data_IF_210038102889
#
_entry.id   IF_210038102889
#
_cell.length_a   1.000
_cell.length_b   1.000
_cell.length_c   1.000
_cell.angle_alpha   90.00
_cell.angle_beta   90.00
_cell.angle_gamma   90.00
#
_symmetry.space_group_name_H-M   'P 1'
#
loop_
_entity.id
_entity.type
_entity.pdbx_description
1 polymer ?
#
# COMPACT_ATOMS: atom_id res chain seq x y z
N UNK A 1 -1.12 -9.96 -1.67
CA UNK A 1 0.30 -10.92 -1.51
C UNK A 1 -0.20 -12.68 -0.89
N UNK A 2 1.04 -13.42 -1.36
CA UNK A 2 0.33 -15.26 -1.40
C UNK A 2 1.15 -15.41 0.04
N UNK A 3 0.60 -16.37 0.39
CA UNK A 3 1.46 -17.31 0.92
C UNK A 3 2.05 -18.20 0.39
N UNK A 4 2.90 -19.27 1.43
CA UNK A 4 4.31 -19.62 0.98
C UNK A 4 4.10 -20.64 0.00
N UNK A 5 2.93 -21.36 -0.22
CA UNK A 5 2.26 -21.92 -1.44
C UNK A 5 1.80 -21.48 -2.75
N UNK A 6 1.81 -20.03 -2.67
CA UNK A 6 0.97 -19.67 -3.78
C UNK A 6 -0.36 -19.72 -3.84
N UNK A 7 -1.05 -20.26 -3.38
CA UNK A 7 -2.76 -20.95 -3.59
C UNK A 7 -3.34 -20.36 -2.81
N UNK A 8 -3.10 -18.89 -1.76
CA UNK A 8 -4.01 -18.14 -0.82
C UNK A 8 -3.39 -17.01 -0.89
N UNK A 9 -4.32 -15.81 -0.81
CA UNK A 9 -4.23 -15.02 -0.70
C UNK A 9 -4.55 -13.92 0.14
N UNK A 10 -3.80 -12.95 0.97
CA UNK A 10 -3.96 -12.29 2.20
C UNK A 10 -4.24 -10.81 1.52
N UNK A 11 -6.06 -10.41 1.46
CA UNK A 11 -6.96 -9.28 2.00
C UNK A 11 -6.92 -8.74 3.28
N UNK A 12 -6.81 -7.47 3.00
CA UNK A 12 -7.28 -6.11 4.54
C UNK A 12 -8.86 -5.98 3.79
N UNK A 13 -9.73 -6.06 5.29
CA UNK A 13 -10.87 -5.49 4.92
C UNK A 13 -11.30 -4.75 5.37
N UNK A 14 -11.20 -3.19 4.06
CA UNK A 14 -11.56 -1.81 4.42
C UNK A 14 -12.68 -1.24 4.99
N UNK A 15 -12.85 -1.12 6.69
CA UNK A 15 -13.90 -0.81 7.11
C UNK A 15 -14.52 0.55 6.32
N UNK A 16 -14.07 1.75 5.96
CA UNK A 16 -15.08 2.77 5.46
C UNK A 16 -15.63 2.30 3.89
N UNK A 17 -15.32 1.28 3.27
CA UNK A 17 -15.96 0.51 1.71
C UNK A 17 -16.15 -0.57 1.89
N UNK A 18 -16.32 -1.51 3.04
CA UNK A 18 -16.65 -3.08 3.08
C UNK A 18 -16.67 -3.81 2.40
N UNK A 19 -15.13 -3.71 2.14
CA UNK A 19 -14.32 -4.44 0.50
C UNK A 19 -13.40 -4.92 0.98
N UNK A 20 -12.95 -6.42 0.89
CA UNK A 20 -11.77 -6.74 0.92
C UNK A 20 -10.24 -6.27 -0.75
N UNK A 21 -10.03 -6.03 0.08
CA UNK A 21 -8.73 -5.13 -1.05
C UNK A 21 -6.88 -5.77 -0.61
N UNK A 22 -6.64 -5.34 -1.57
CA UNK A 22 -4.99 -5.97 -1.37
C UNK A 22 -4.74 -5.10 -0.43
N UNK A 23 -3.23 -5.41 0.12
CA UNK A 23 -2.31 -4.33 0.96
C UNK A 23 -1.75 -3.31 0.13
N UNK A 24 -1.45 -2.19 0.53
CA UNK A 24 -1.03 -0.85 0.07
C UNK A 24 -0.72 0.20 0.75
N UNK A 25 -0.06 1.50 0.31
CA UNK A 25 0.43 2.57 1.19
C UNK A 25 1.41 3.35 0.13
N UNK A 26 1.99 4.40 1.34
CA UNK A 26 2.45 5.90 0.20
C UNK A 26 3.84 5.06 0.76
N UNK A 27 4.93 5.19 -0.71
CA UNK A 27 6.12 5.86 -0.40
C UNK A 27 6.27 7.36 0.59
N UNK A 28 7.42 6.75 1.32
CA UNK A 28 7.95 7.93 1.94
C UNK A 28 9.42 8.40 1.63
N UNK A 29 9.67 9.39 1.95
CA UNK A 29 11.18 10.03 1.78
C UNK A 29 12.17 9.14 2.02
N UNK A 30 11.70 8.52 3.20
CA UNK A 30 12.88 7.40 3.62
C UNK A 30 12.89 5.82 2.62
N UNK A 31 11.89 5.59 2.03
CA UNK A 31 11.67 4.86 0.89
C UNK A 31 13.16 5.01 0.03
N UNK A 32 14.48 3.64 -0.15
CA UNK A 32 15.07 3.76 -1.38
C UNK A 32 14.62 3.88 -2.59
N UNK A 33 13.61 3.01 -2.74
CA UNK A 33 12.72 3.01 -3.92
C UNK A 33 11.09 2.36 -3.82
N UNK A 34 10.58 2.43 -4.69
CA UNK A 34 8.97 2.04 -5.02
C UNK A 34 8.95 0.55 -4.03
N UNK A 35 10.49 -0.74 -4.56
CA UNK A 35 10.38 -2.10 -4.03
C UNK A 35 10.48 -2.15 -2.53
N UNK A 36 11.44 -0.66 -2.08
CA UNK A 36 11.35 -0.96 -0.60
C UNK A 36 10.20 -0.45 -0.12
N UNK A 37 9.37 0.56 -0.63
CA UNK A 37 8.01 0.68 -0.10
C UNK A 37 7.31 -0.26 0.37
N UNK A 38 6.78 -0.51 -1.11
CA UNK A 38 5.92 -2.12 -1.27
C UNK A 38 6.02 -3.20 -0.43
N UNK A 39 7.46 -3.11 0.24
CA UNK A 39 8.25 -4.36 0.94
C UNK A 39 7.56 -4.03 2.82
N UNK A 40 7.83 -2.35 2.78
CA UNK A 40 7.79 -1.99 4.11
C UNK A 40 6.34 -1.72 4.45
N UNK A 41 5.12 -1.33 3.62
CA UNK A 41 3.67 -1.29 3.57
C UNK A 41 3.11 -3.05 3.65
N UNK A 42 3.74 -3.85 2.95
CA UNK A 42 3.59 -5.00 3.25
C UNK A 42 3.40 -5.93 4.35
N UNK A 43 4.93 -5.15 5.09
CA UNK A 43 5.13 -6.02 6.31
C UNK A 43 4.28 -5.26 7.74
N UNK A 44 4.28 -3.68 7.53
CA UNK A 44 3.28 -3.10 8.67
C UNK A 44 1.89 -3.50 8.36
N UNK A 45 1.04 -3.54 7.33
CA UNK A 45 -0.19 -4.09 7.40
C UNK A 45 -0.43 -5.38 7.59
N UNK A 46 0.21 -6.35 6.78
CA UNK A 46 0.07 -7.75 7.34
C UNK A 46 0.55 -8.46 8.65
N UNK A 47 1.67 -7.39 9.43
CA UNK A 47 2.48 -8.00 10.21
C UNK A 47 3.25 -9.09 9.85
N UNK A 48 3.57 -9.51 9.24
CA UNK A 48 4.76 -10.69 8.60
C UNK A 48 6.18 -10.24 7.94
N UNK A 49 7.04 -10.73 8.90
CA UNK A 49 8.33 -10.33 8.64
C UNK A 49 8.97 -11.40 7.71
N UNK A 50 10.10 -11.27 6.78
CA UNK A 50 11.22 -11.88 5.98
C UNK A 50 9.91 -12.02 4.80
N UNK A 51 8.94 -11.05 4.32
CA UNK A 51 8.42 -11.36 2.70
C UNK A 51 9.17 -11.08 1.89
N UNK A 52 8.95 -11.65 0.73
CA UNK A 52 9.98 -12.10 -0.43
C UNK A 52 9.09 -11.34 -1.36
N UNK A 53 9.48 -10.00 -2.46
CA UNK A 53 9.02 -9.50 -3.82
C UNK A 53 9.49 -10.52 -4.68
N UNK A 54 8.37 -10.47 -5.57
CA UNK A 54 9.16 -10.68 -7.02
C UNK A 54 9.15 -9.81 -7.88
N UNK A 55 10.39 -9.88 -8.10
CA UNK A 55 11.09 -8.77 -8.74
C UNK A 55 10.13 -7.81 -10.00
N UNK A 56 9.19 -8.67 -10.68
CA UNK A 56 8.69 -7.86 -12.06
C UNK A 56 7.36 -6.92 -11.11
N UNK A 57 7.19 -5.95 -11.60
CA UNK A 57 5.83 -5.43 -11.84
C UNK A 57 5.09 -6.04 -12.07
N UNK A 58 3.49 -5.92 -11.39
CA UNK A 58 2.66 -6.68 -12.13
C UNK A 58 1.81 -6.01 -12.81
N UNK A 59 1.52 -4.92 -12.30
CA UNK A 59 0.45 -3.90 -12.59
C UNK A 59 0.97 -2.45 -12.68
N UNK A 60 0.37 -1.50 -13.54
CA UNK A 60 0.14 0.34 -13.25
C UNK A 60 -0.63 0.70 -13.36
N UNK A 61 -1.78 1.23 -12.48
CA UNK A 61 -2.66 2.00 -12.62
C UNK A 61 -2.42 3.81 -12.51
N UNK A 62 -3.26 4.39 -12.94
CA UNK A 62 -3.40 6.12 -13.15
C UNK A 62 -4.85 5.87 -12.85
N UNK A 63 -4.92 6.80 -11.76
CA UNK A 63 -6.14 7.24 -11.56
C UNK A 63 -6.37 8.49 -10.67
N UNK A 64 -7.83 9.53 -11.58
CA UNK A 64 -7.49 10.94 -10.21
C UNK A 64 -7.90 10.09 -9.11
N UNK A 65 -7.45 11.48 -7.96
CA UNK A 65 -8.21 11.11 -6.76
C UNK A 65 -7.86 12.36 -6.38
N UNK A 66 -9.25 13.08 -5.94
CA UNK A 66 -9.29 14.17 -4.65
C UNK A 66 -8.24 14.17 -3.49
N UNK A 67 -7.11 13.90 -3.19
CA UNK A 67 -6.68 13.96 -1.88
C UNK A 67 -7.28 15.31 -0.58
N UNK A 68 -7.09 14.66 0.48
CA UNK A 68 -7.46 15.29 1.66
C UNK A 68 -7.54 16.80 1.12
N UNK A 69 -6.48 17.09 0.70
CA UNK A 69 -6.06 18.94 0.40
C UNK A 69 -7.51 19.67 -0.76
N UNK A 70 -8.41 18.61 -1.06
CA UNK A 70 -9.38 19.18 -2.55
C UNK A 70 -8.62 19.27 -3.65
N UNK A 71 -7.40 19.04 -3.88
CA UNK A 71 -6.65 19.71 -5.28
C UNK A 71 -6.43 18.19 -6.02
N UNK A 72 -7.47 18.00 -6.90
CA UNK A 72 -7.28 17.03 -7.77
C UNK A 72 -5.78 16.77 -8.42
N UNK A 73 -5.42 15.11 -7.97
CA UNK A 73 -4.30 14.85 -8.17
C UNK A 73 -4.20 13.73 -8.92
N UNK A 74 -3.65 13.08 -9.36
CA UNK A 74 -3.45 11.41 -9.67
C UNK A 74 -2.58 10.42 -8.59
N UNK A 75 -3.21 9.27 -8.83
CA UNK A 75 -2.44 8.09 -8.05
C UNK A 75 -1.86 7.47 -9.08
N UNK A 76 -0.56 6.90 -8.79
CA UNK A 76 0.35 6.29 -9.62
C UNK A 76 0.46 4.96 -8.59
N UNK A 77 -0.23 3.90 -9.06
CA UNK A 77 -0.47 2.76 -8.18
C UNK A 77 0.86 1.38 -9.01
N UNK A 78 1.15 1.43 -8.07
CA UNK A 78 2.59 -0.21 -8.43
C UNK A 78 2.13 -1.42 -7.76
N UNK A 79 1.93 -2.35 -8.34
CA UNK A 79 1.87 -3.58 -7.79
C UNK A 79 2.91 -4.34 -8.19
N UNK A 80 2.59 -5.49 -6.83
CA UNK A 80 3.74 -6.36 -6.44
C UNK A 80 3.35 -7.33 -6.14
N UNK A 81 4.02 -8.46 -6.29
CA UNK A 81 3.39 -9.82 -5.46
C UNK A 81 4.45 -10.29 -4.50
N UNK A 82 4.38 -10.19 -3.49
CA UNK A 82 5.02 -10.61 -2.55
C UNK A 82 4.21 -12.03 -1.98
N UNK A 83 5.34 -12.29 -1.21
CA UNK A 83 5.35 -14.18 -0.93
C UNK A 83 5.67 -14.00 0.79
N UNK A 84 4.80 -14.81 1.30
CA UNK A 84 4.87 -14.82 2.62
C UNK A 84 6.19 -16.20 2.96
N UNK A 85 6.92 -16.05 4.22
CA UNK A 85 7.49 -17.47 4.69
C UNK A 85 6.48 -18.24 5.17
N UNK A 86 7.01 -19.83 4.38
CA UNK A 86 6.56 -20.82 4.86
C UNK A 86 6.51 -20.84 6.89
N UNK A 87 5.28 -21.59 7.23
CA UNK A 87 4.75 -22.21 8.47
C UNK A 87 3.93 -20.09 9.15
N UNK A 88 4.54 -19.00 8.40
CA UNK A 88 3.74 -17.87 8.53
C UNK A 88 2.30 -17.94 8.52
N UNK A 89 0.97 -18.24 9.28
CA UNK A 89 -0.24 -18.00 8.73
C UNK A 89 -0.19 -16.31 9.33
N UNK A 90 -0.81 -15.60 8.23
CA UNK A 90 -1.62 -14.54 8.05
C UNK A 90 -2.88 -13.94 9.20
N UNK A 91 -3.02 -13.85 10.38
CA UNK A 91 -4.18 -12.95 10.63
C UNK A 91 -4.93 -12.06 10.05
N UNK A 92 -6.40 -12.19 10.15
CA UNK A 92 -6.80 -11.32 9.36
C UNK A 92 -6.79 -9.98 9.80
N UNK A 93 -6.20 -9.07 8.74
CA UNK A 93 -5.65 -7.66 9.31
C UNK A 93 -6.49 -7.07 9.19
N UNK A 94 -7.29 -6.45 10.62
CA UNK A 94 -8.48 -5.13 10.46
C UNK A 94 -7.72 -3.95 10.13
N UNK A 95 -7.17 -3.31 8.73
CA UNK A 95 -6.48 -2.24 8.30
C UNK A 95 -6.73 -1.08 9.81
N UNK A 96 -5.85 -0.79 10.36
CA UNK A 96 -6.01 0.31 11.68
C UNK A 96 -6.35 1.68 11.22
N UNK A 97 -5.38 2.18 9.95
CA UNK A 97 -5.70 3.46 9.42
C UNK A 97 -7.22 3.75 8.80
N UNK A 98 -8.00 4.60 9.49
CA UNK A 98 -8.90 5.25 8.69
C UNK A 98 -8.41 6.33 7.57
N UNK A 99 -8.51 5.55 6.42
CA UNK A 99 -8.54 6.94 5.51
C UNK A 99 -9.73 7.98 6.27
N UNK A 100 -9.72 8.97 6.74
CA UNK A 100 -10.25 10.16 6.99
C UNK A 100 -9.79 11.04 7.82
N UNK A 101 -9.63 12.49 7.16
CA UNK A 101 -9.79 13.63 7.76
C UNK A 101 -8.51 14.46 8.32
N UNK A 102 -8.42 15.61 7.37
CA UNK A 102 -7.61 16.56 6.87
C UNK A 102 -7.85 17.69 8.22
N UNK A 103 -6.87 18.22 8.97
CA UNK A 103 -6.21 20.10 9.52
C UNK A 103 -5.38 20.67 8.66
N UNK A 104 -5.63 21.81 8.87
CA UNK A 104 -4.37 22.87 7.67
C UNK A 104 -3.46 22.75 8.76
N UNK A 105 -1.99 23.04 7.64
CA UNK A 105 -1.11 23.89 7.69
C UNK A 105 -0.45 24.29 6.50
N UNK A 106 -0.34 25.63 6.60
CA UNK A 106 -0.05 26.12 5.88
C UNK A 106 2.01 25.90 5.12
N UNK A 107 1.96 25.44 4.42
CA UNK A 107 3.01 25.66 3.46
C UNK A 107 2.96 25.82 1.87
N UNK A 108 3.69 26.65 1.30
CA UNK A 108 3.46 26.97 -0.25
C UNK A 108 4.48 25.86 -0.79
N UNK A 109 4.03 25.80 -2.01
CA UNK A 109 4.21 24.73 -3.00
C UNK A 109 5.85 24.67 -3.63
N UNK A 110 6.26 23.66 -3.91
CA UNK A 110 6.86 23.34 -5.16
C UNK A 110 6.37 21.91 -5.40
N UNK A 111 6.71 21.28 -7.40
CA UNK A 111 5.84 20.58 -7.86
C UNK A 111 6.55 19.09 -7.73
N UNK A 112 6.06 18.42 -6.48
CA UNK A 112 7.19 17.10 -6.44
C UNK A 112 5.97 16.01 -6.23
N UNK A 113 6.08 15.24 -7.40
CA UNK A 113 5.07 14.52 -7.67
C UNK A 113 5.10 13.12 -6.28
N UNK A 114 3.91 13.42 -6.22
CA UNK A 114 3.86 12.40 -4.31
C UNK A 114 2.97 10.83 -4.86
N UNK A 115 4.21 9.80 -5.08
CA UNK A 115 3.95 8.57 -5.35
C UNK A 115 3.08 7.67 -4.16
N UNK A 116 2.16 6.94 -4.50
CA UNK A 116 0.71 6.29 -3.55
C UNK A 116 0.85 4.93 -4.33
N UNK A 117 1.46 4.34 -3.83
CA UNK A 117 1.45 2.51 -4.41
C UNK A 117 -0.22 2.07 -3.56
N UNK A 118 -1.11 2.21 -4.88
CA UNK A 118 -2.15 0.55 -4.50
C UNK A 118 -1.82 -0.17 -5.55
#
# INVERSE_FOLDING_TARGET
MLDASGTQVLLCLHRRFGRWVQLGGHCEEADRDVVAAALREATEESGISGLRLAPELVAVHVHPVTCSLGVPTRHLDLQFVAHAPAGRRSRSARSPRTCGGGRPRSYRPEPTTRWRTW
#
